data_IF_808369306222
#
_entry.id   IF_808369306222
#
_cell.length_a   1.000
_cell.length_b   1.000
_cell.length_c   1.000
_cell.angle_alpha   90.00
_cell.angle_beta   90.00
_cell.angle_gamma   90.00
#
_symmetry.space_group_name_H-M   'P 1'
#
loop_
_entity.id
_entity.type
_entity.pdbx_description
1 polymer ?
#
# COMPACT_ATOMS: atom_id res chain seq x y z
N UNK A 1 5.22 4.33 27.26
CA UNK A 1 4.75 4.31 25.67
C UNK A 1 4.69 5.02 25.16
N UNK A 2 5.88 5.71 23.89
CA UNK A 2 5.33 6.77 23.39
C UNK A 2 4.53 6.81 22.09
N UNK A 3 3.61 7.30 22.60
CA UNK A 3 2.17 6.78 21.45
C UNK A 3 2.21 7.45 20.16
N UNK A 4 3.10 6.99 18.71
CA UNK A 4 3.48 7.47 17.89
C UNK A 4 2.26 7.54 16.22
N UNK A 5 0.98 7.70 16.97
CA UNK A 5 0.16 7.69 16.18
C UNK A 5 -1.15 8.53 16.31
N UNK A 6 -1.19 9.43 17.48
CA UNK A 6 -2.22 10.29 18.64
C UNK A 6 -2.07 11.83 17.31
N UNK A 7 -1.36 11.80 16.44
CA UNK A 7 -1.62 13.19 16.10
C UNK A 7 -2.71 13.33 15.33
N UNK A 8 -3.45 12.56 15.06
CA UNK A 8 -5.03 13.16 14.23
C UNK A 8 -5.79 11.42 14.28
N UNK A 9 -6.54 11.79 14.03
CA UNK A 9 -8.30 10.85 14.11
C UNK A 9 -8.48 10.50 12.89
N UNK A 10 -9.04 9.49 12.48
CA UNK A 10 -9.71 8.95 11.46
C UNK A 10 -11.04 8.86 11.15
N UNK A 11 -11.46 9.29 10.15
CA UNK A 11 -13.16 9.19 9.82
C UNK A 11 -13.21 8.58 8.31
N UNK A 12 -13.79 7.78 8.41
CA UNK A 12 -14.20 6.72 7.03
C UNK A 12 -15.01 7.97 6.40
N UNK A 13 -15.14 8.36 5.11
CA UNK A 13 -15.92 9.15 4.40
C UNK A 13 -16.64 8.24 3.30
N UNK A 14 -15.59 7.22 2.36
CA UNK A 14 -16.08 6.65 1.30
C UNK A 14 -15.27 5.50 1.53
N UNK A 15 -16.09 4.49 0.85
CA UNK A 15 -15.35 3.03 0.71
C UNK A 15 -15.65 2.71 -0.84
N UNK A 16 -14.81 2.36 -1.84
CA UNK A 16 -14.50 1.76 -2.70
C UNK A 16 -14.45 0.20 -2.99
N UNK A 17 -14.82 -0.51 -3.62
CA UNK A 17 -14.44 -1.60 -3.93
C UNK A 17 -13.99 -1.55 -5.19
N UNK A 18 -12.32 -1.73 -5.83
CA UNK A 18 -11.67 -1.42 -6.59
C UNK A 18 -11.79 -3.21 -7.44
N UNK A 19 -11.73 -3.02 -9.01
CA UNK A 19 -11.27 -4.55 -9.23
C UNK A 19 -10.25 -4.00 -10.76
N UNK A 20 -9.36 -4.15 -10.96
CA UNK A 20 -8.01 -3.85 -12.00
C UNK A 20 -7.96 -4.90 -12.80
N UNK A 21 -8.05 -4.35 -14.11
CA UNK A 21 -8.01 -5.76 -15.20
C UNK A 21 -7.13 -6.75 -15.73
N UNK A 22 -6.82 -7.51 -15.54
CA UNK A 22 -5.69 -9.01 -15.32
C UNK A 22 -5.65 -9.08 -14.08
N UNK A 23 -5.53 -8.02 -12.92
CA UNK A 23 -4.70 -8.11 -11.74
C UNK A 23 -5.33 -9.20 -10.94
N UNK A 24 -6.61 -10.09 -11.16
CA UNK A 24 -7.12 -11.13 -10.87
C UNK A 24 -6.58 -12.38 -11.06
N UNK A 25 -6.55 -12.01 -12.59
CA UNK A 25 -6.04 -13.53 -13.81
C UNK A 25 -4.40 -13.47 -12.77
N UNK A 26 -3.74 -12.83 -12.67
CA UNK A 26 -2.13 -12.63 -12.12
C UNK A 26 -2.32 -12.86 -11.07
N UNK A 27 -2.86 -12.91 -10.45
CA UNK A 27 -2.88 -13.77 -8.62
C UNK A 27 -3.41 -14.72 -8.49
N UNK A 28 -4.25 -15.23 -9.77
CA UNK A 28 -4.55 -16.77 -8.86
C UNK A 28 -3.24 -17.80 -9.11
N UNK A 29 -2.43 -17.39 -9.90
CA UNK A 29 -1.14 -18.01 -8.92
C UNK A 29 -0.89 -18.57 -8.04
N UNK A 30 -1.48 -17.21 -7.17
CA UNK A 30 -0.70 -17.37 -5.34
C UNK A 30 -1.71 -17.99 -4.68
N UNK A 31 -3.40 -18.25 -5.36
CA UNK A 31 -4.08 -18.65 -4.58
C UNK A 31 -4.39 -19.86 -3.70
N UNK A 32 -2.81 -20.74 -3.90
CA UNK A 32 -2.94 -21.98 -2.98
C UNK A 32 -1.79 -21.58 -2.30
N UNK A 33 -1.16 -20.42 -2.13
CA UNK A 33 -0.24 -19.88 -1.01
C UNK A 33 -0.86 -19.65 0.20
N UNK A 34 -0.64 -20.13 1.28
CA UNK A 34 -1.68 -20.10 2.73
C UNK A 34 -1.08 -18.73 3.49
N UNK A 35 -1.79 -17.94 4.14
CA UNK A 35 -1.87 -16.65 5.04
C UNK A 35 -1.60 -15.65 4.14
N UNK A 36 -3.05 -15.63 3.35
CA UNK A 36 -3.60 -14.10 2.81
C UNK A 36 -4.06 -13.48 3.62
N UNK A 37 -3.83 -12.17 3.95
CA UNK A 37 -4.24 -11.26 4.81
C UNK A 37 -4.68 -9.50 3.93
N UNK A 38 -5.27 -9.49 4.53
CA UNK A 38 -6.08 -7.99 3.98
C UNK A 38 -5.39 -6.92 4.50
N UNK A 39 -4.26 -6.24 4.19
CA UNK A 39 -3.17 -4.95 4.91
C UNK A 39 -3.79 -3.71 4.05
N UNK A 40 -3.19 -2.45 4.88
CA UNK A 40 -3.43 -1.39 4.36
C UNK A 40 -2.26 -1.23 4.02
N UNK A 41 -2.21 -0.07 2.53
CA UNK A 41 -1.23 0.58 1.94
C UNK A 41 -1.63 1.54 1.92
N UNK A 42 -1.21 2.57 2.50
CA UNK A 42 -0.81 4.44 2.10
C UNK A 42 -0.19 4.44 1.21
N UNK A 43 -0.76 5.79 0.06
CA UNK A 43 -0.06 6.43 -0.54
C UNK A 43 -0.11 8.12 -0.92
N UNK A 44 0.74 9.02 -1.88
CA UNK A 44 -0.32 9.91 -1.96
C UNK A 44 -1.25 10.38 -2.76
N UNK A 45 -1.81 11.21 -2.48
CA UNK A 45 -3.17 11.30 -3.71
C UNK A 45 -3.00 11.31 -5.10
N UNK A 46 -1.86 12.00 -5.07
CA UNK A 46 -1.09 12.23 -6.37
C UNK A 46 -0.82 10.51 -7.27
N UNK A 47 -0.40 10.02 -6.58
CA UNK A 47 -0.31 8.49 -6.88
C UNK A 47 -1.07 7.38 -7.67
N UNK A 48 -2.11 7.67 -6.54
CA UNK A 48 -3.34 6.84 -6.82
C UNK A 48 -3.82 6.52 -8.32
N UNK A 49 -3.73 7.85 -9.49
CA UNK A 49 -4.19 7.54 -10.55
C UNK A 49 -2.91 6.40 -11.34
N UNK A 50 -2.43 6.67 -11.14
CA UNK A 50 -1.08 5.55 -11.48
C UNK A 50 -1.28 3.95 -10.79
N UNK A 51 -1.00 4.12 -10.01
CA UNK A 51 -1.88 2.72 -9.22
C UNK A 51 -3.00 1.96 -9.61
N UNK A 52 -4.36 2.87 -10.01
CA UNK A 52 -5.35 2.01 -10.53
C UNK A 52 -4.91 1.85 -11.73
N UNK A 53 -4.43 2.74 -12.79
CA UNK A 53 -4.01 1.90 -14.07
C UNK A 53 -3.19 1.27 -14.12
N UNK A 54 -1.80 1.07 -13.38
CA UNK A 54 -1.05 0.09 -13.15
C UNK A 54 -0.36 -1.00 -12.23
N UNK A 55 -1.06 -0.68 -11.31
CA UNK A 55 -1.04 -1.57 -10.19
C UNK A 55 0.41 -1.24 -9.16
N UNK A 56 0.34 -1.38 -8.31
CA UNK A 56 1.30 -1.67 -7.44
C UNK A 56 2.74 -1.63 -8.33
N UNK A 57 3.82 -0.94 -8.19
CA UNK A 57 5.19 -1.80 -8.64
C UNK A 57 6.01 -0.96 -7.82
N UNK A 58 6.94 -2.35 -7.93
CA UNK A 58 8.75 -2.13 -6.98
C UNK A 58 8.92 -0.87 -7.80
N UNK A 59 10.11 -0.14 -7.22
CA UNK A 59 11.18 0.89 -7.63
C UNK A 59 12.30 0.33 -8.87
N UNK A 60 12.31 1.06 -9.69
CA UNK A 60 13.38 0.62 -10.84
C UNK A 60 14.65 0.42 -10.07
N UNK A 61 15.04 -0.68 -10.67
CA UNK A 61 16.63 -1.00 -10.40
C UNK A 61 17.82 -0.01 -9.71
N UNK A 62 17.49 1.12 -10.95
CA UNK A 62 18.54 2.79 -10.82
C UNK A 62 18.27 3.31 -9.50
N UNK A 63 16.98 3.14 -9.19
CA UNK A 63 16.66 4.19 -8.07
C UNK A 63 17.25 3.42 -6.84
N UNK A 64 17.88 4.86 -5.73
CA UNK A 64 18.78 4.76 -4.67
C UNK A 64 17.94 3.78 -3.88
N UNK A 65 18.90 2.80 -3.12
CA UNK A 65 18.22 1.98 -2.00
C UNK A 65 18.13 2.61 -0.92
N UNK A 66 18.12 3.59 -0.78
CA UNK A 66 18.40 4.78 0.97
C UNK A 66 16.64 4.98 0.93
N UNK A 67 16.22 5.08 2.13
CA UNK A 67 14.54 5.32 2.33
C UNK A 67 14.30 3.56 2.50
N UNK A 68 13.93 2.63 1.91
CA UNK A 68 14.06 1.89 1.75
C UNK A 68 14.04 0.75 3.10
N UNK A 69 13.27 0.53 4.16
CA UNK A 69 13.74 -0.26 5.38
C UNK A 69 14.16 -1.77 5.40
N UNK A 70 13.65 -2.31 3.98
CA UNK A 70 14.07 -3.75 3.74
C UNK A 70 14.48 -4.34 2.29
N UNK A 71 14.56 -2.81 1.75
CA UNK A 71 14.53 -2.51 0.03
C UNK A 71 13.89 -2.79 -0.58
N UNK A 72 14.27 -3.25 -1.63
CA UNK A 72 12.85 -2.47 -2.61
C UNK A 72 12.31 -3.57 -2.91
N UNK A 73 10.65 -2.71 -2.90
CA UNK A 73 9.36 -3.76 -2.57
C UNK A 73 7.99 -2.97 -2.13
N UNK A 74 6.86 -3.69 -2.14
CA UNK A 74 5.71 -3.49 -1.61
C UNK A 74 5.57 -3.20 -0.58
N UNK A 75 5.09 -2.26 0.87
CA UNK A 75 5.17 -2.32 1.75
C UNK A 75 3.63 -2.29 1.98
N UNK A 76 3.08 -3.22 3.17
CA UNK A 76 1.89 -2.88 3.53
C UNK A 76 1.90 -3.10 4.87
N UNK A 77 0.87 -2.75 5.77
CA UNK A 77 0.58 -2.25 7.17
C UNK A 77 -0.40 -2.72 7.43
N UNK A 78 -0.41 -3.90 9.19
CA UNK A 78 -1.94 -4.42 9.56
C UNK A 78 -2.72 -3.06 9.66
N UNK A 79 -2.26 -2.18 10.46
CA UNK A 79 -2.54 -0.91 11.38
C UNK A 79 -2.73 0.40 10.33
N UNK A 80 -4.28 0.48 9.75
CA UNK A 80 -4.60 2.20 9.41
C UNK A 80 -3.31 3.59 9.63
N UNK A 81 -3.05 3.54 10.76
CA UNK A 81 -2.10 4.45 11.41
C UNK A 81 -0.83 4.59 11.08
N UNK A 82 -0.30 3.11 10.67
CA UNK A 82 0.88 3.38 10.03
C UNK A 82 0.95 3.66 8.17
N UNK A 83 -0.05 3.36 7.82
CA UNK A 83 0.14 3.83 6.51
C UNK A 83 -0.51 5.49 6.33
N UNK A 84 -1.22 5.84 7.26
CA UNK A 84 -1.40 7.31 7.29
C UNK A 84 -0.33 8.50 7.41
N UNK A 85 0.75 7.97 7.69
CA UNK A 85 2.17 9.30 7.58
C UNK A 85 2.23 9.28 5.91
N UNK A 86 2.06 8.05 4.90
CA UNK A 86 1.97 8.05 3.81
C UNK A 86 0.89 9.41 2.86
N UNK A 87 0.26 9.81 3.61
CA UNK A 87 -0.94 10.79 2.94
C UNK A 87 -1.04 11.84 3.25
N UNK A 88 -0.20 12.25 4.07
CA UNK A 88 0.59 13.70 4.70
C UNK A 88 1.33 14.34 3.39
N UNK A 89 0.24 15.15 2.57
CA UNK A 89 1.34 16.41 2.29
C UNK A 89 2.59 17.50 3.65
#
# INVERSE_FOLDING_TARGET
>A
MINTHDAYTLKLRELFKTKREKEFDLFKKFQTIDNHQLLWRGSRTTDFACILSQGLRISPREAPVTGFMLGKGVYFADMCSKSGNFFKN
#
